data_IF_282918712998
#
_entry.id   IF_282918712998
#
_cell.length_a   1.000
_cell.length_b   1.000
_cell.length_c   1.000
_cell.angle_alpha   90.00
_cell.angle_beta   90.00
_cell.angle_gamma   90.00
#
_symmetry.space_group_name_H-M   'P 1'
#
loop_
_entity.id
_entity.type
_entity.pdbx_description
1 polymer ?
#
# COMPACT_ATOMS: atom_id res chain seq x y z
N UNK A 1 4.42 -2.99 26.43
CA UNK A 1 5.05 -3.04 24.80
C UNK A 1 4.59 -3.74 24.23
N UNK A 2 3.83 -5.53 23.97
CA UNK A 2 3.47 -6.29 23.31
C UNK A 2 1.87 -5.62 22.28
N UNK A 3 1.02 -4.83 23.20
CA UNK A 3 -0.24 -4.18 22.35
C UNK A 3 0.31 -3.10 21.39
N UNK A 4 1.67 -2.59 21.74
CA UNK A 4 1.55 -1.37 20.85
C UNK A 4 2.44 -1.74 19.26
N UNK A 5 3.13 -2.71 19.40
CA UNK A 5 3.58 -3.18 18.06
C UNK A 5 2.17 -3.98 17.30
N UNK A 6 1.16 -4.14 18.11
CA UNK A 6 0.48 -4.96 17.15
C UNK A 6 -0.57 -4.13 16.53
N UNK A 7 -0.45 -2.73 17.26
CA UNK A 7 -1.12 -1.79 16.15
C UNK A 7 -0.59 -1.11 14.95
N UNK A 8 0.94 -0.96 15.14
CA UNK A 8 1.97 -0.51 14.31
C UNK A 8 1.72 -1.35 12.73
N UNK A 9 1.60 -2.78 13.14
CA UNK A 9 1.78 -4.19 12.14
C UNK A 9 0.30 -3.85 11.60
N UNK A 10 -1.22 -3.37 12.60
CA UNK A 10 -2.34 -4.19 11.82
C UNK A 10 -2.52 -2.54 11.10
N UNK A 11 -1.55 -1.59 10.81
CA UNK A 11 -2.07 0.07 10.28
C UNK A 11 -1.43 -0.80 8.86
N UNK A 12 0.00 -1.04 8.69
CA UNK A 12 0.99 -1.08 7.80
C UNK A 12 0.03 -2.67 7.34
N UNK A 13 -0.38 -3.48 7.62
CA UNK A 13 -1.17 -4.54 6.69
C UNK A 13 -2.23 -3.87 6.16
N UNK A 14 -3.29 -3.24 7.39
CA UNK A 14 -4.36 -2.64 6.42
C UNK A 14 -4.10 -1.75 5.38
N UNK A 15 -2.99 -0.70 5.08
CA UNK A 15 -2.68 -0.42 4.15
C UNK A 15 -2.19 -1.12 3.22
N UNK A 16 -1.34 -2.33 3.11
CA UNK A 16 -1.30 -2.89 1.67
C UNK A 16 -2.33 -3.59 1.61
N UNK A 17 -3.68 -4.10 2.69
CA UNK A 17 -4.86 -4.62 2.38
C UNK A 17 -5.85 -4.02 1.15
N UNK A 18 -5.69 -2.44 2.10
CA UNK A 18 -6.78 -1.76 1.54
C UNK A 18 -6.50 -1.40 0.19
N UNK A 19 -4.92 -1.03 -0.32
CA UNK A 19 -4.03 -0.75 -1.64
C UNK A 19 -5.22 -2.05 -2.40
N UNK A 20 -4.20 -3.09 -2.22
CA UNK A 20 -4.35 -4.76 -2.72
C UNK A 20 -5.78 -4.82 -3.25
N UNK A 21 -6.82 -4.23 -1.91
CA UNK A 21 -8.43 -4.51 -2.65
C UNK A 21 -9.06 -3.36 -3.54
N UNK A 22 -8.34 -2.50 -3.88
CA UNK A 22 -8.45 -1.48 -4.27
C UNK A 22 -8.06 -1.05 -5.84
N UNK A 23 -6.72 -1.45 -5.77
CA UNK A 23 -6.08 -0.84 -7.35
C UNK A 23 -6.88 -1.58 -8.54
N UNK A 24 -7.76 -3.04 -8.22
CA UNK A 24 -8.75 -3.21 -9.53
C UNK A 24 -10.02 -2.70 -9.78
N UNK A 25 -10.15 -1.65 -8.56
CA UNK A 25 -11.40 -1.03 -9.09
C UNK A 25 -10.98 0.65 -8.72
N UNK A 26 -9.95 1.19 -9.12
CA UNK A 26 -9.40 2.31 -9.56
C UNK A 26 -10.20 3.19 -10.72
N UNK A 27 -10.26 4.35 -11.14
CA UNK A 27 -11.09 5.15 -12.14
C UNK A 27 -12.43 4.70 -12.20
N UNK A 28 -13.21 3.67 -11.02
CA UNK A 28 -14.46 3.18 -11.77
C UNK A 28 -15.24 4.37 -10.73
N UNK A 29 -16.50 4.62 -11.30
CA UNK A 29 -17.81 5.16 -10.68
C UNK A 29 -18.67 4.77 -9.55
N UNK A 30 -18.58 5.62 -8.49
CA UNK A 30 -19.41 4.94 -7.92
C UNK A 30 -20.71 4.02 -7.78
N UNK A 31 -21.64 4.29 -9.43
CA UNK A 31 -22.44 3.76 -10.09
C UNK A 31 -21.84 2.32 -10.64
N UNK A 32 -20.89 1.92 -11.22
CA UNK A 32 -20.58 0.77 -11.07
C UNK A 32 -20.28 -0.29 -10.05
N UNK A 33 -19.74 0.74 -8.95
CA UNK A 33 -19.50 0.05 -7.62
C UNK A 33 -20.73 -0.17 -7.15
N UNK A 34 -21.78 0.16 -7.19
CA UNK A 34 -23.02 -0.62 -6.34
C UNK A 34 -23.21 -1.68 -6.97
N UNK A 35 -23.12 -2.16 -8.49
CA UNK A 35 -23.32 -3.17 -9.14
C UNK A 35 -22.04 -4.78 -8.99
N UNK A 36 -21.05 -4.04 -8.91
CA UNK A 36 -19.34 -4.73 -8.58
C UNK A 36 -18.84 -4.05 -7.44
N UNK A 37 -19.24 -4.15 -5.85
CA UNK A 37 -18.18 -3.30 -5.18
C UNK A 37 -17.73 -4.25 -4.59
N UNK A 38 -16.36 -3.62 -3.91
CA UNK A 38 -15.33 -3.87 -2.94
C UNK A 38 -15.68 -4.97 -1.63
N UNK A 39 -16.08 -6.03 -1.65
CA UNK A 39 -16.12 -6.50 -0.02
C UNK A 39 -15.95 -7.70 0.29
N UNK A 40 -16.12 -8.60 -0.57
CA UNK A 40 -15.50 -9.87 -0.22
C UNK A 40 -14.11 -10.16 -0.35
N UNK A 41 -14.07 -10.34 -1.58
CA UNK A 41 -12.72 -11.01 -2.16
C UNK A 41 -11.72 -10.21 -2.60
N UNK A 42 -10.56 -10.12 -2.38
CA UNK A 42 -9.42 -9.39 -3.98
C UNK A 42 -9.71 -10.20 -5.19
N UNK A 43 -10.00 -9.46 -5.76
CA UNK A 43 -10.23 -9.85 -7.65
C UNK A 43 -9.02 -8.60 -8.45
N UNK A 44 -8.73 -9.95 -9.86
CA UNK A 44 -7.59 -9.08 -10.29
C UNK A 44 -8.23 -8.63 -11.44
N UNK A 45 -6.96 -7.94 -12.43
CA UNK A 45 -7.37 -7.54 -13.97
C UNK A 45 -8.21 -6.64 -14.43
N UNK A 46 -8.74 -5.88 -13.17
CA UNK A 46 -9.46 -4.80 -13.25
C UNK A 46 -8.39 -3.85 -13.96
N UNK A 47 -8.84 -2.46 -13.39
CA UNK A 47 -8.06 -0.90 -14.22
C UNK A 47 -6.40 -1.42 -14.95
N UNK A 48 -5.95 -2.15 -13.88
CA UNK A 48 -4.30 -2.22 -14.63
C UNK A 48 -4.14 -3.68 -15.14
N UNK A 49 -5.05 -4.23 -14.76
CA UNK A 49 -4.74 -6.05 -15.58
C UNK A 49 -4.04 -7.11 -15.13
N UNK A 50 -3.70 -6.39 -13.66
CA UNK A 50 -2.80 -7.56 -12.48
C UNK A 50 -3.52 -8.52 -11.78
N UNK A 51 -2.75 -9.17 -11.47
CA UNK A 51 -3.22 -10.55 -10.29
C UNK A 51 -4.20 -10.12 -9.01
N UNK A 52 -4.83 -10.74 -8.50
CA UNK A 52 -5.81 -10.58 -6.89
C UNK A 52 -4.39 -10.67 -6.42
N UNK A 53 -4.36 -9.51 -5.50
CA UNK A 53 -3.45 -9.01 -4.32
C UNK A 53 -2.33 -8.25 -4.70
N UNK A 54 -2.27 -7.80 -5.45
CA UNK A 54 -1.16 -6.93 -6.42
C UNK A 54 -1.25 -5.20 -6.06
N UNK A 55 -0.71 -5.23 -5.09
CA UNK A 55 -0.87 -3.68 -4.53
C UNK A 55 0.19 -2.34 -5.10
N UNK A 56 -0.38 -1.22 -4.83
CA UNK A 56 0.12 -0.16 -6.17
C UNK A 56 1.68 0.73 -5.53
N UNK A 57 1.84 1.85 -6.14
CA UNK A 57 2.90 2.85 -4.80
C UNK A 57 2.34 3.09 -3.66
N UNK A 58 1.33 2.95 -3.68
CA UNK A 58 0.50 3.52 -2.15
C UNK A 58 1.16 2.14 -0.80
N UNK A 59 1.39 1.23 -1.17
CA UNK A 59 1.97 0.21 -0.40
C UNK A 59 3.92 0.13 -0.69
N UNK A 60 4.15 0.22 -2.15
CA UNK A 60 5.59 0.05 -1.85
C UNK A 60 5.85 1.50 -1.53
N UNK A 61 5.48 2.99 -1.34
CA UNK A 61 6.41 3.90 -1.01
C UNK A 61 6.19 4.04 -0.05
N UNK A 62 5.56 3.14 1.06
CA UNK A 62 5.29 2.98 2.67
C UNK A 62 6.07 2.49 2.91
N UNK A 63 6.62 1.25 2.45
CA UNK A 63 7.50 0.44 2.86
C UNK A 63 8.81 1.06 2.61
N UNK A 64 9.34 1.65 1.07
CA UNK A 64 10.21 2.78 1.15
C UNK A 64 10.53 3.43 2.23
N UNK A 65 9.59 4.37 3.09
CA UNK A 65 9.61 5.02 4.08
C UNK A 65 9.65 4.15 5.29
N UNK A 66 8.86 3.31 5.40
CA UNK A 66 9.10 2.26 6.39
C UNK A 66 10.76 1.60 6.68
N UNK A 67 10.93 1.40 5.71
CA UNK A 67 12.41 0.90 5.70
C UNK A 67 13.33 2.28 6.41
N UNK A 68 13.54 2.86 5.62
CA UNK A 68 14.57 4.15 5.79
C UNK A 68 14.44 4.72 7.23
N UNK A 69 13.33 4.49 7.48
CA UNK A 69 12.90 4.84 9.08
C UNK A 69 13.64 4.30 10.33
N UNK A 70 13.36 2.88 10.03
CA UNK A 70 13.72 1.82 10.56
C UNK A 70 15.77 1.71 10.68
N UNK A 71 15.98 2.25 9.60
CA UNK A 71 17.56 2.45 9.57
C UNK A 71 18.73 3.32 10.21
N UNK A 72 17.61 4.71 9.97
CA UNK A 72 17.84 6.08 10.16
C UNK A 72 17.37 6.36 11.43
N UNK A 73 16.41 6.12 12.28
CA UNK A 73 16.22 6.14 13.81
C UNK A 73 17.12 6.69 14.73
N UNK A 74 17.46 7.63 15.29
CA UNK A 74 16.12 8.72 15.59
C UNK A 74 16.25 9.65 14.27
N UNK A 75 16.80 9.74 13.53
CA UNK A 75 17.04 10.78 12.75
C UNK A 75 15.67 10.68 11.34
N UNK A 76 15.15 11.35 10.86
CA UNK A 76 14.46 11.30 9.58
C UNK A 76 15.34 12.08 8.67
N UNK A 77 15.66 10.97 7.91
CA UNK A 77 17.10 11.49 6.36
C UNK A 77 16.25 11.23 5.54
N UNK A 78 15.92 12.61 5.30
CA UNK A 78 14.70 12.86 3.71
C UNK A 78 15.74 12.48 2.74
N UNK A 79 16.83 12.37 2.74
CA UNK A 79 18.20 12.27 1.56
C UNK A 79 17.83 10.44 1.26
N UNK A 80 17.74 9.90 2.11
CA UNK A 80 18.00 8.27 2.41
C UNK A 80 16.41 8.10 1.47
N UNK A 81 15.19 8.76 2.22
CA UNK A 81 14.21 8.34 2.11
C UNK A 81 13.58 8.50 0.65
N UNK A 82 14.21 9.93 0.02
CA UNK A 82 14.07 10.07 -1.61
C UNK A 82 14.60 9.42 -2.62
N UNK A 83 16.35 8.61 -2.23
CA UNK A 83 16.72 7.42 -2.89
C UNK A 83 16.29 6.42 -2.86
N UNK A 84 15.59 6.15 -1.40
CA UNK A 84 14.44 5.01 -1.62
C UNK A 84 13.54 4.79 -2.75
N UNK A 85 12.87 5.99 -2.70
CA UNK A 85 11.75 6.29 -3.81
C UNK A 85 12.59 6.13 -5.24
N UNK A 86 13.40 7.11 -5.23
CA UNK A 86 14.09 7.14 -6.61
C UNK A 86 14.35 5.39 -6.77
N UNK A 87 14.89 4.62 -6.25
CA UNK A 87 15.06 2.89 -6.54
C UNK A 87 13.99 2.17 -6.97
N UNK A 88 12.94 2.57 -6.09
CA UNK A 88 11.59 2.04 -6.57
C UNK A 88 11.09 2.37 -8.06
N UNK A 89 11.68 3.60 -8.41
CA UNK A 89 10.83 3.96 -9.78
C UNK A 89 11.64 3.56 -10.77
N UNK A 90 12.87 3.31 -10.87
CA UNK A 90 13.87 2.82 -11.70
C UNK A 90 14.30 1.33 -11.54
#
# INVERSE_FOLDING_TARGET
MRIMNGYIYQGIFGLCLGDAMGVPYEFRTKREMLFHPAKEEMIGYGSHNQPAGTWSDDTSMTLCLADSLAETWPLVDYRDIMQRFERWLY
#
